data_IF_426993427730
#
_entry.id   IF_426993427730
#
_cell.length_a   1.000
_cell.length_b   1.000
_cell.length_c   1.000
_cell.angle_alpha   90.00
_cell.angle_beta   90.00
_cell.angle_gamma   90.00
#
_symmetry.space_group_name_H-M   'P 1'
#
loop_
_entity.id
_entity.type
_entity.pdbx_description
1 polymer ?
#
# COMPACT_ATOMS: atom_id res chain seq x y z
N UNK A 1 -30.35 -8.16 -21.98
CA UNK A 1 -28.97 -7.99 -21.35
C UNK A 1 -27.53 -8.30 -21.83
N UNK A 2 -26.35 -8.18 -21.60
CA UNK A 2 -25.40 -8.76 -21.81
C UNK A 2 -25.04 -9.16 -20.30
N UNK A 3 -24.20 -10.38 -20.31
CA UNK A 3 -23.49 -10.72 -19.00
C UNK A 3 -22.05 -10.67 -19.04
N UNK A 4 -21.98 -9.58 -18.32
CA UNK A 4 -20.62 -8.84 -17.55
C UNK A 4 -19.76 -9.65 -16.82
N UNK A 5 -18.95 -9.97 -16.13
CA UNK A 5 -18.02 -10.43 -15.12
C UNK A 5 -17.46 -8.93 -14.18
N UNK A 6 -17.58 -9.12 -13.12
CA UNK A 6 -16.28 -8.12 -12.23
C UNK A 6 -15.07 -8.27 -12.20
N UNK A 7 -14.57 -9.55 -12.81
CA UNK A 7 -12.82 -9.54 -12.67
C UNK A 7 -12.79 -10.34 -11.55
N UNK A 8 -11.97 -10.14 -11.21
CA UNK A 8 -10.98 -10.81 -10.07
C UNK A 8 -11.63 -10.22 -8.73
N UNK A 9 -11.99 -10.80 -7.75
CA UNK A 9 -12.56 -10.22 -6.64
C UNK A 9 -14.15 -9.89 -6.81
N UNK A 10 -14.46 -10.30 -8.01
CA UNK A 10 -15.65 -9.87 -8.29
C UNK A 10 -16.89 -10.52 -7.41
N UNK A 11 -16.85 -11.49 -6.95
CA UNK A 11 -17.92 -12.44 -6.03
C UNK A 11 -17.56 -11.48 -5.07
N UNK A 12 -16.87 -10.96 -3.90
CA UNK A 12 -16.69 -10.33 -2.55
C UNK A 12 -17.44 -9.21 -2.60
N UNK A 13 -17.04 -8.22 -4.45
CA UNK A 13 -17.24 -6.96 -4.39
C UNK A 13 -19.27 -7.10 -4.82
N UNK A 14 -19.78 -8.24 -5.09
CA UNK A 14 -21.07 -8.34 -5.30
C UNK A 14 -21.60 -8.80 -3.98
N UNK A 15 -20.68 -9.79 -3.02
CA UNK A 15 -21.78 -9.85 -1.76
C UNK A 15 -22.06 -8.34 -0.96
N UNK A 16 -20.97 -7.54 -1.13
CA UNK A 16 -20.44 -6.17 -0.80
C UNK A 16 -22.03 -5.26 -0.66
N UNK A 17 -22.23 -5.25 -2.00
CA UNK A 17 -22.82 -4.44 -3.06
C UNK A 17 -24.75 -5.34 -2.65
N UNK A 18 -24.55 -6.32 -2.20
CA UNK A 18 -25.83 -6.77 -1.54
C UNK A 18 -25.85 -6.68 -0.39
N UNK A 19 -25.37 -6.72 0.24
CA UNK A 19 -25.08 -6.76 2.04
C UNK A 19 -25.34 -5.19 2.65
N UNK A 20 -24.91 -4.28 1.54
CA UNK A 20 -25.13 -2.63 1.57
C UNK A 20 -26.81 -2.11 1.31
N UNK A 21 -27.09 -2.77 0.40
CA UNK A 21 -28.82 -2.51 -0.33
C UNK A 21 -29.50 -4.11 0.81
N UNK A 22 -28.95 -4.55 1.24
CA UNK A 22 -29.92 -5.16 2.12
C UNK A 22 -29.91 -5.02 3.93
N UNK A 23 -29.10 -3.38 4.05
CA UNK A 23 -28.63 -3.48 5.42
C UNK A 23 -28.21 -4.48 5.80
N UNK A 24 -27.88 -5.58 5.79
CA UNK A 24 -27.52 -6.74 6.45
C UNK A 24 -26.92 -6.37 7.97
N UNK A 25 -26.77 -7.36 8.76
CA UNK A 25 -25.99 -7.23 10.00
C UNK A 25 -24.30 -6.67 9.98
N UNK A 26 -24.20 -8.47 8.84
CA UNK A 26 -22.64 -8.45 8.91
C UNK A 26 -22.09 -8.99 7.29
N UNK A 27 -20.93 -8.65 6.66
CA UNK A 27 -21.13 -9.90 5.43
C UNK A 27 -19.62 -10.62 6.03
N UNK A 28 -19.63 -11.79 5.08
CA UNK A 28 -18.93 -13.24 5.75
C UNK A 28 -18.41 -13.01 4.57
N UNK A 29 -17.06 -12.98 4.67
CA UNK A 29 -15.93 -13.57 3.69
C UNK A 29 -15.54 -14.96 3.80
N UNK A 30 -15.69 -15.66 3.58
CA UNK A 30 -15.23 -16.95 4.00
C UNK A 30 -14.42 -16.99 2.37
N UNK A 31 -12.72 -18.02 3.00
CA UNK A 31 -11.53 -17.91 2.39
C UNK A 31 -10.81 -18.68 2.89
N UNK A 32 -9.49 -18.91 2.18
CA UNK A 32 -8.74 -20.02 2.64
C UNK A 32 -7.68 -19.92 3.78
N UNK A 33 -7.70 -18.35 4.35
CA UNK A 33 -6.65 -17.50 5.19
C UNK A 33 -7.62 -17.59 6.70
N UNK A 34 -7.41 -17.76 7.80
CA UNK A 34 -7.41 -17.01 9.17
C UNK A 34 -7.87 -15.90 9.08
N UNK A 35 -7.89 -15.09 8.52
CA UNK A 35 -7.81 -13.36 8.46
C UNK A 35 -6.84 -12.89 7.63
N UNK A 36 -6.86 -11.20 8.29
CA UNK A 36 -5.76 -10.77 7.63
C UNK A 36 -4.83 -11.18 8.63
N UNK A 37 -2.86 -11.15 8.61
CA UNK A 37 -2.34 -11.49 9.30
C UNK A 37 -1.16 -10.05 9.66
N UNK A 38 -0.33 -10.04 10.86
CA UNK A 38 0.33 -9.08 10.79
C UNK A 38 1.62 -8.51 9.97
N UNK A 39 1.78 -9.61 9.36
CA UNK A 39 2.39 -10.51 7.93
C UNK A 39 2.15 -11.26 6.91
N UNK A 40 2.72 -11.55 5.66
CA UNK A 40 2.58 -12.44 4.86
C UNK A 40 3.48 -13.88 5.97
N UNK A 41 2.50 -14.63 5.97
CA UNK A 41 3.25 -16.16 7.26
C UNK A 41 3.91 -16.71 5.83
N UNK A 42 4.15 -16.73 4.82
CA UNK A 42 4.99 -17.39 3.98
C UNK A 42 6.35 -16.93 4.20
N UNK A 43 6.40 -15.83 4.13
CA UNK A 43 7.10 -14.72 4.98
C UNK A 43 8.12 -14.76 6.02
N UNK A 44 6.86 -14.41 6.89
CA UNK A 44 7.26 -14.13 8.34
C UNK A 44 6.58 -15.58 9.38
N UNK A 45 7.10 -16.62 9.36
CA UNK A 45 6.57 -17.68 10.37
C UNK A 45 5.80 -17.12 12.00
N UNK A 46 6.27 -16.53 12.26
CA UNK A 46 5.58 -15.59 13.72
C UNK A 46 4.67 -14.80 13.66
N UNK A 47 4.37 -14.66 12.56
CA UNK A 47 2.99 -13.98 11.96
C UNK A 47 2.02 -14.66 12.30
N UNK A 48 0.73 -13.54 13.31
CA UNK A 48 -0.51 -13.68 13.59
C UNK A 48 -1.79 -13.37 13.10
N UNK A 49 -2.73 -14.01 13.41
CA UNK A 49 -4.12 -13.22 12.82
C UNK A 49 -4.29 -12.04 13.50
N UNK A 50 -5.05 -10.74 13.07
CA UNK A 50 -5.23 -9.60 13.49
C UNK A 50 -6.84 -9.81 13.92
N UNK A 51 -7.24 -9.74 15.34
CA UNK A 51 -8.55 -10.16 15.31
C UNK A 51 -9.68 -8.79 15.20
N UNK A 52 -8.94 -7.59 14.90
CA UNK A 52 -9.83 -6.14 14.78
C UNK A 52 -8.83 -5.63 13.96
N UNK A 53 -9.70 -4.41 12.40
CA UNK A 53 -9.05 -3.77 11.86
C UNK A 53 -10.38 -2.60 11.39
N UNK A 54 -10.07 -1.59 11.30
CA UNK A 54 -10.41 -0.45 10.64
C UNK A 54 -10.78 -1.11 9.29
N UNK A 55 -11.80 -0.03 8.68
CA UNK A 55 -12.11 -0.62 7.14
C UNK A 55 -10.83 0.33 6.40
N UNK A 56 -10.18 1.35 6.99
CA UNK A 56 -8.92 2.10 6.25
C UNK A 56 -8.00 1.28 6.58
N UNK A 57 -7.55 1.11 7.88
CA UNK A 57 -6.29 -0.24 8.03
C UNK A 57 -6.09 -1.50 6.95
N UNK A 58 -7.79 -1.89 6.88
CA UNK A 58 -7.86 -2.88 5.93
C UNK A 58 -7.89 -2.57 4.41
N UNK A 59 -8.14 -1.40 3.62
CA UNK A 59 -7.87 -0.99 2.94
C UNK A 59 -6.39 -0.90 2.44
N UNK A 60 -5.96 -0.45 3.32
CA UNK A 60 -4.06 0.40 3.42
C UNK A 60 -3.36 -1.22 3.48
N UNK A 61 -3.86 -2.13 3.67
CA UNK A 61 -2.82 -3.52 3.83
C UNK A 61 -3.24 -4.55 2.44
N UNK A 62 -4.47 -4.18 2.05
CA UNK A 62 -4.35 -4.41 0.95
C UNK A 62 -4.12 -4.07 -0.36
N UNK A 63 -4.30 -2.91 -0.58
CA UNK A 63 -3.87 -1.19 -1.17
C UNK A 63 -2.10 -2.17 -1.38
N UNK A 64 -1.55 -2.27 -0.11
CA UNK A 64 0.06 -2.49 -0.37
C UNK A 64 0.42 -4.23 -0.47
N UNK A 65 -0.57 -4.70 -0.93
CA UNK A 65 -0.28 -6.65 -1.01
C UNK A 65 -0.86 -7.47 -0.25
N UNK A 66 -1.62 -7.14 0.53
CA UNK A 66 -2.32 -8.39 1.50
C UNK A 66 -3.47 -8.59 0.20
N UNK A 67 -3.72 -10.03 0.24
CA UNK A 67 -4.25 -10.28 -1.09
C UNK A 67 -5.90 -11.34 -0.32
N UNK A 68 -6.50 -11.00 0.92
CA UNK A 68 -7.25 -11.14 1.85
C UNK A 68 -8.71 -10.86 1.17
N UNK A 69 -8.69 -9.75 0.76
CA UNK A 69 -10.18 -9.36 0.50
C UNK A 69 -9.58 -8.27 -0.44
N UNK A 70 -10.60 -8.34 -1.85
CA UNK A 70 -10.92 -7.42 -3.02
C UNK A 70 -11.06 -5.45 -2.36
N UNK A 71 -10.02 -4.85 -2.16
CA UNK A 71 -10.05 -4.04 -1.83
C UNK A 71 -11.45 -3.06 -1.81
N UNK A 72 -11.76 -3.52 -3.31
CA UNK A 72 -13.28 -2.15 -3.85
C UNK A 72 -14.65 -2.93 -2.92
N UNK A 73 -14.65 -4.21 -2.51
CA UNK A 73 -15.22 -4.58 -1.62
C UNK A 73 -16.09 -4.43 -0.06
N UNK A 74 -14.63 -3.48 0.38
CA UNK A 74 -14.94 -2.71 1.97
C UNK A 74 -15.71 -1.23 1.33
N UNK A 75 -16.17 -0.62 0.22
CA UNK A 75 -16.11 0.47 0.21
C UNK A 75 -17.77 0.47 0.29
N UNK A 76 -18.64 -0.24 -0.45
CA UNK A 76 -20.21 -0.43 -0.64
C UNK A 76 -21.19 -0.20 0.91
N UNK A 77 -20.11 -1.41 2.03
CA UNK A 77 -20.53 -1.97 3.47
C UNK A 77 -19.84 -0.65 4.47
N UNK A 78 -19.52 0.10 4.23
CA UNK A 78 -18.34 0.66 4.63
C UNK A 78 -19.05 1.84 5.60
N UNK A 79 -19.96 2.78 4.16
CA UNK A 79 -20.83 3.17 3.97
C UNK A 79 -21.89 3.25 4.97
N UNK A 80 -22.14 1.95 4.88
CA UNK A 80 -23.23 1.53 5.67
C UNK A 80 -23.51 0.90 7.47
N UNK A 81 -21.68 1.25 7.58
CA UNK A 81 -21.44 1.00 9.42
C UNK A 81 -21.70 -1.10 9.02
N UNK A 82 -21.61 -1.57 7.84
CA UNK A 82 -21.74 -3.13 8.18
C UNK A 82 -20.57 -3.93 8.62
N UNK A 83 -20.19 -4.57 9.61
CA UNK A 83 -18.98 -5.23 9.88
C UNK A 83 -18.64 -6.09 8.65
N UNK A 84 -17.31 -6.83 8.85
CA UNK A 84 -16.95 -7.31 7.26
C UNK A 84 -16.42 -8.43 8.39
N UNK A 85 -16.54 -9.51 8.05
CA UNK A 85 -15.88 -10.69 9.20
C UNK A 85 -15.18 -11.59 8.16
N UNK A 86 -13.72 -11.56 8.45
CA UNK A 86 -13.22 -12.83 7.63
C UNK A 86 -13.02 -14.15 7.83
N UNK A 87 -13.56 -14.88 7.60
CA UNK A 87 -13.51 -16.59 8.33
C UNK A 87 -12.65 -17.77 6.96
N UNK A 88 -12.19 -18.50 8.04
CA UNK A 88 -11.44 -19.25 7.23
C UNK A 88 -12.45 -20.93 6.71
N UNK A 89 -12.37 -21.01 5.75
CA UNK A 89 -13.40 -22.42 5.10
C UNK A 89 -12.88 -23.54 5.85
N UNK A 90 -11.63 -23.47 5.86
CA UNK A 90 -11.12 -24.94 6.02
C UNK A 90 -10.66 -24.93 7.87
N UNK A 91 -10.53 -23.72 8.19
CA UNK A 91 -10.84 -23.58 9.93
C UNK A 91 -11.54 -22.82 10.40
N UNK A 92 -13.14 -23.14 10.30
CA UNK A 92 -14.15 -22.43 10.45
C UNK A 92 -14.21 -21.96 12.22
N UNK A 93 -13.57 -22.86 13.12
CA UNK A 93 -13.39 -22.19 14.34
C UNK A 93 -12.20 -21.33 14.88
N UNK A 94 -11.70 -20.84 13.84
CA UNK A 94 -10.65 -20.12 14.08
C UNK A 94 -11.40 -18.37 13.85
N UNK A 95 -10.93 -17.68 15.34
CA UNK A 95 -11.71 -16.36 15.57
C UNK A 95 -11.88 -15.23 14.05
N UNK A 96 -10.49 -15.75 13.28
CA UNK A 96 -11.31 -14.33 12.17
C UNK A 96 -10.49 -12.78 12.28
N UNK A 97 -10.35 -12.42 11.28
CA UNK A 97 -10.64 -10.81 11.76
C UNK A 97 -11.38 -9.98 11.49
N UNK A 98 -12.41 -9.17 12.41
CA UNK A 98 -13.74 -8.32 11.90
C UNK A 98 -12.73 -6.98 11.47
N UNK A 99 -13.63 -6.31 10.35
CA UNK A 99 -13.43 -5.37 9.84
C UNK A 99 -14.87 -4.58 10.19
N UNK A 100 -14.06 -3.30 11.14
CA UNK A 100 -15.84 -2.27 11.03
C UNK A 100 -14.90 -0.61 11.61
N UNK A 101 -15.90 0.18 11.50
CA UNK A 101 -15.67 1.65 11.85
C UNK A 101 -14.74 1.95 13.07
N UNK A 102 -15.07 1.36 14.02
CA UNK A 102 -14.45 1.89 14.97
C UNK A 102 -13.96 0.47 15.59
N UNK A 103 -12.23 0.66 15.91
CA UNK A 103 -11.31 -0.60 16.75
C UNK A 103 -10.38 -0.16 18.08
N UNK A 104 -10.93 -0.53 19.00
CA UNK A 104 -10.31 -0.40 20.46
C UNK A 104 -9.06 0.60 20.41
N UNK A 105 -9.35 1.50 20.95
CA UNK A 105 -8.15 2.21 20.92
C UNK A 105 -6.97 1.94 21.39
N UNK A 106 -7.41 1.13 22.76
CA UNK A 106 -5.62 -0.30 23.50
C UNK A 106 -5.21 -0.92 22.34
N UNK A 107 -5.16 -0.96 20.64
CA UNK A 107 -4.85 -1.77 20.75
C UNK A 107 -3.29 -1.35 20.06
N UNK A 108 -2.41 -1.91 19.28
CA UNK A 108 -1.09 -1.55 19.11
C UNK A 108 -1.30 -0.72 18.32
N UNK A 109 0.17 0.31 17.66
CA UNK A 109 0.06 1.35 16.87
C UNK A 109 0.02 0.98 15.47
N UNK A 110 0.53 -0.23 15.36
CA UNK A 110 0.92 -0.95 14.25
C UNK A 110 -0.02 -2.37 14.41
N UNK A 111 -1.04 -2.25 13.02
CA UNK A 111 -1.63 -3.68 13.09
C UNK A 111 -0.89 -4.50 12.25
N UNK A 112 -0.35 -3.99 11.18
CA UNK A 112 0.06 -5.12 10.02
C UNK A 112 1.30 -4.21 8.85
N UNK A 113 2.09 -5.74 8.35
CA UNK A 113 2.73 -4.72 7.34
C UNK A 113 2.47 -5.28 5.93
N UNK A 114 2.51 -5.00 4.78
CA UNK A 114 2.59 -5.31 3.63
C UNK A 114 3.56 -4.72 2.95
N UNK A 115 3.40 -5.37 1.29
CA UNK A 115 4.76 -5.56 0.57
C UNK A 115 4.09 -5.31 -0.70
N UNK A 116 4.75 -4.91 -1.56
CA UNK A 116 4.53 -4.54 -3.33
C UNK A 116 6.12 -5.36 -3.47
N UNK A 117 6.41 -6.90 -4.02
CA UNK A 117 7.68 -7.44 -4.14
C UNK A 117 7.86 -6.51 -5.86
N UNK A 118 7.08 -6.33 -6.44
CA UNK A 118 7.32 -5.96 -7.98
C UNK A 118 6.68 -4.23 -8.11
N UNK A 119 8.44 -3.54 -7.90
CA UNK A 119 8.04 -2.01 -7.50
C UNK A 119 9.38 -1.69 -8.47
N UNK A 120 9.18 -0.53 -9.48
CA UNK A 120 10.01 0.26 -10.33
C UNK A 120 9.91 1.47 -9.87
N UNK A 121 10.87 2.22 -9.43
CA UNK A 121 10.43 3.78 -9.54
C UNK A 121 10.84 4.19 -10.76
N UNK A 122 10.12 5.34 -10.82
CA UNK A 122 10.17 6.35 -12.33
C UNK A 122 10.35 7.48 -11.34
N UNK A 123 11.49 8.16 -11.76
CA UNK A 123 11.80 9.18 -11.32
C UNK A 123 12.21 10.65 -12.60
N UNK A 124 11.44 11.68 -12.28
CA UNK A 124 11.05 12.63 -13.12
C UNK A 124 12.22 13.91 -12.12
N UNK A 125 13.03 14.10 -12.98
CA UNK A 125 14.33 15.07 -11.77
C UNK A 125 14.80 16.47 -13.04
N UNK A 126 15.21 17.38 -12.45
CA UNK A 126 15.16 18.98 -12.85
C UNK A 126 15.00 19.78 -12.59
N UNK A 127 16.24 20.96 -12.33
CA UNK A 127 16.24 22.62 -12.08
C UNK A 127 14.77 23.35 -12.43
N UNK A 128 14.91 22.78 -13.52
CA UNK A 128 13.45 23.73 -14.49
C UNK A 128 12.59 22.99 -13.95
N UNK A 129 12.10 22.14 -12.85
CA UNK A 129 10.68 21.94 -12.39
C UNK A 129 10.16 23.08 -10.81
N UNK A 130 11.47 23.46 -10.60
CA UNK A 130 11.31 24.28 -9.40
C UNK A 130 10.34 25.59 -9.44
N UNK A 131 9.43 25.60 -8.49
CA UNK A 131 8.30 27.01 -9.07
C UNK A 131 7.26 26.69 -10.13
N UNK A 132 7.60 25.95 -10.64
CA UNK A 132 6.75 25.99 -12.47
C UNK A 132 5.33 25.14 -12.06
N UNK A 133 4.46 25.64 -12.28
CA UNK A 133 3.06 25.53 -11.69
C UNK A 133 2.85 24.24 -12.80
N UNK A 134 2.12 23.03 -11.95
CA UNK A 134 1.31 22.10 -13.37
C UNK A 134 2.51 21.07 -13.42
N UNK A 135 3.62 21.13 -13.14
CA UNK A 135 4.22 19.72 -13.42
C UNK A 135 3.97 18.77 -12.86
N UNK A 136 3.41 18.13 -11.60
CA UNK A 136 2.72 16.89 -11.16
C UNK A 136 1.45 16.61 -12.25
N UNK A 137 0.73 17.43 -12.67
CA UNK A 137 -0.42 17.57 -13.14
C UNK A 137 -0.14 16.76 -14.89
N UNK A 138 1.28 16.80 -15.50
CA UNK A 138 1.64 16.82 -16.45
C UNK A 138 1.98 15.06 -16.51
N UNK A 139 2.69 15.03 -15.14
CA UNK A 139 3.28 13.72 -15.17
C UNK A 139 1.99 12.95 -15.01
N UNK A 140 1.39 12.77 -13.86
CA UNK A 140 -0.28 11.85 -13.61
C UNK A 140 -1.08 12.01 -14.91
N UNK A 141 -0.76 12.93 -15.54
CA UNK A 141 -2.25 13.18 -16.94
C UNK A 141 -1.29 11.94 -18.04
N UNK A 142 -0.28 12.03 -18.36
CA UNK A 142 1.06 11.39 -19.24
C UNK A 142 0.32 9.55 -18.98
N UNK A 143 0.76 9.12 -17.73
CA UNK A 143 0.61 8.25 -16.93
C UNK A 143 -0.86 7.65 -17.17
N UNK A 144 -1.77 8.27 -16.73
CA UNK A 144 -3.34 7.76 -16.73
C UNK A 144 -4.19 8.43 -17.81
N UNK A 145 -3.57 8.62 -18.97
CA UNK A 145 -4.03 8.79 -20.39
C UNK A 145 -3.33 6.96 -21.16
N UNK A 146 -2.29 6.83 -20.83
CA UNK A 146 -2.01 5.59 -20.80
C UNK A 146 -2.29 4.27 -19.82
N UNK A 147 -3.14 4.57 -18.95
CA UNK A 147 -3.80 3.30 -17.96
C UNK A 147 -2.69 2.53 -16.92
N UNK A 148 -1.26 3.40 -16.74
CA UNK A 148 -0.31 3.39 -15.85
C UNK A 148 -0.85 3.68 -14.20
N UNK A 149 -0.87 2.88 -13.56
CA UNK A 149 -1.62 2.97 -12.02
C UNK A 149 -0.17 3.28 -11.36
N UNK A 150 -0.43 4.24 -10.50
CA UNK A 150 0.56 4.88 -9.44
C UNK A 150 0.25 4.13 -8.20
N UNK A 151 1.30 3.88 -7.28
CA UNK A 151 0.73 3.37 -5.76
C UNK A 151 1.69 3.78 -5.04
N UNK A 152 2.13 4.65 -5.29
CA UNK A 152 3.32 5.30 -4.76
C UNK A 152 4.11 6.70 -5.07
N UNK A 153 3.89 7.79 -4.69
CA UNK A 153 4.02 9.48 -5.01
C UNK A 153 5.46 10.07 -3.62
N UNK A 154 6.59 10.11 -3.79
CA UNK A 154 7.10 10.66 -3.30
C UNK A 154 8.59 12.01 -3.91
N UNK A 155 7.83 13.33 -3.70
CA UNK A 155 8.46 14.32 -3.47
C UNK A 155 9.22 14.88 -2.71
N UNK A 156 10.26 14.91 -3.09
CA UNK A 156 11.26 16.27 -2.48
C UNK A 156 10.59 17.77 -2.46
N UNK A 157 10.78 18.55 -1.30
CA UNK A 157 10.33 19.73 -0.57
C UNK A 157 10.83 20.58 -1.55
N UNK A 158 11.93 20.49 -2.22
CA UNK A 158 12.39 21.34 -3.21
C UNK A 158 12.00 21.39 -4.67
N UNK A 159 10.87 20.54 -4.97
CA UNK A 159 10.54 20.51 -5.89
C UNK A 159 11.08 19.71 -7.20
N UNK A 160 12.28 19.98 -7.28
CA UNK A 160 13.02 18.99 -8.09
C UNK A 160 13.02 17.73 -8.95
N UNK A 161 12.42 17.18 -7.75
CA UNK A 161 12.74 15.72 -8.13
C UNK A 161 11.08 15.16 -8.01
N UNK A 162 10.23 13.94 -8.43
CA UNK A 162 9.44 13.19 -8.32
C UNK A 162 9.28 11.83 -8.70
N UNK A 163 9.54 11.18 -7.61
CA UNK A 163 9.49 9.59 -7.83
C UNK A 163 8.15 9.02 -7.49
N UNK A 164 7.90 7.96 -8.47
CA UNK A 164 6.91 7.22 -8.54
C UNK A 164 6.80 5.78 -8.81
N UNK A 165 6.67 5.41 -8.17
CA UNK A 165 6.08 4.17 -7.68
C UNK A 165 4.95 3.34 -8.70
N UNK A 166 5.76 2.45 -9.93
CA UNK A 166 4.86 1.83 -10.82
C UNK A 166 5.19 0.06 -10.58
N UNK A 167 4.22 -0.63 -11.58
CA UNK A 167 4.63 -2.23 -11.48
C UNK A 167 5.90 -2.30 -12.50
N UNK A 168 6.61 -3.41 -12.29
CA UNK A 168 7.53 -3.36 -13.37
C UNK A 168 6.97 -3.53 -14.98
N UNK A 169 5.85 -4.51 -15.06
CA UNK A 169 5.35 -4.28 -16.87
C UNK A 169 5.03 -3.27 -16.58
N UNK A 170 4.84 -2.34 -15.97
CA UNK A 170 4.30 -0.86 -16.66
C UNK A 170 5.85 0.59 -16.74
N UNK A 171 6.71 0.12 -16.61
CA UNK A 171 8.00 0.83 -16.70
C UNK A 171 8.44 1.38 -17.20
N UNK A 172 8.63 0.56 -18.74
CA UNK A 172 9.04 0.91 -19.84
C UNK A 172 8.37 2.20 -20.09
N UNK A 173 6.84 1.73 -20.77
CA UNK A 173 5.83 2.43 -21.14
C UNK A 173 6.02 3.67 -20.61
N UNK A 174 5.85 4.05 -18.66
CA UNK A 174 6.12 4.92 -17.93
C UNK A 174 7.30 5.98 -18.46
N UNK A 175 8.12 5.54 -18.69
CA UNK A 175 9.12 5.53 -19.05
C UNK A 175 9.03 6.98 -20.70
N UNK A 176 8.44 5.76 -21.45
CA UNK A 176 8.34 6.62 -22.56
C UNK A 176 7.63 7.68 -22.88
N UNK A 177 6.43 7.28 -22.10
CA UNK A 177 5.67 8.86 -22.45
C UNK A 177 5.46 9.52 -21.26
N UNK A 178 6.96 9.42 -20.47
CA UNK A 178 6.97 11.03 -19.77
C UNK A 178 8.45 11.85 -20.38
N UNK A 179 9.55 10.43 -21.00
CA UNK A 179 10.15 11.47 -22.11
C UNK A 179 9.77 12.03 -23.35
N UNK A 180 8.65 11.58 -23.80
CA UNK A 180 7.64 12.14 -24.68
C UNK A 180 7.27 13.86 -24.25
N UNK A 181 6.19 13.36 -22.93
CA UNK A 181 5.68 14.57 -22.34
C UNK A 181 6.69 15.49 -22.38
N UNK A 182 7.88 15.54 -21.75
CA UNK A 182 8.52 16.47 -21.32
C UNK A 182 10.19 16.53 -22.02
N UNK A 183 9.82 16.31 -23.56
CA UNK A 183 10.82 15.82 -24.45
C UNK A 183 11.65 17.49 -24.81
N UNK A 184 10.79 18.52 -24.50
CA UNK A 184 11.31 19.89 -24.53
C UNK A 184 12.14 20.46 -24.01
N UNK A 185 11.65 20.23 -22.31
CA UNK A 185 12.26 20.42 -21.28
C UNK A 185 13.87 19.31 -21.34
N UNK A 186 13.21 18.11 -22.02
CA UNK A 186 15.04 17.21 -21.78
C UNK A 186 16.08 18.23 -22.57
N UNK A 187 15.27 18.40 -24.05
CA UNK A 187 16.31 18.60 -24.75
C UNK A 187 17.04 20.25 -24.67
N UNK A 188 16.06 21.20 -23.73
CA UNK A 188 17.09 22.20 -22.87
C UNK A 188 17.72 22.02 -21.85
N UNK A 189 17.73 20.61 -21.81
CA UNK A 189 18.73 20.38 -20.62
C UNK A 189 18.19 20.64 -18.83
N UNK A 190 16.58 21.03 -19.08
CA UNK A 190 15.87 21.77 -17.80
C UNK A 190 15.41 20.23 -17.19
N UNK A 191 15.00 19.50 -17.57
CA UNK A 191 14.75 18.26 -17.26
C UNK A 191 15.85 17.09 -17.27
N UNK A 192 15.97 16.14 -16.89
CA UNK A 192 16.92 14.84 -17.24
C UNK A 192 16.38 14.23 -17.92
N UNK A 193 16.81 13.13 -18.74
CA UNK A 193 15.93 12.03 -19.11
C UNK A 193 15.22 11.18 -18.00
N UNK A 194 14.06 10.86 -18.59
CA UNK A 194 13.32 10.00 -17.00
C UNK A 194 13.76 8.24 -17.61
N UNK A 195 13.79 7.88 -16.41
CA UNK A 195 15.20 6.63 -16.11
C UNK A 195 14.58 5.60 -14.91
N UNK A 196 14.30 4.49 -15.31
CA UNK A 196 13.58 3.26 -14.48
C UNK A 196 14.42 3.04 -13.47
N UNK A 197 14.08 2.79 -11.89
CA UNK A 197 14.95 2.00 -11.50
C UNK A 197 14.57 0.32 -11.03
N UNK A 198 15.23 -0.25 -11.30
CA UNK A 198 14.53 -1.76 -11.01
C UNK A 198 15.18 -2.32 -10.22
N UNK A 199 14.33 -3.73 -9.57
CA UNK A 199 14.42 -4.53 -8.58
C UNK A 199 14.29 -4.23 -6.98
N UNK A 200 13.24 -3.46 -7.05
CA UNK A 200 12.79 -2.78 -5.97
C UNK A 200 11.75 -3.55 -5.42
N UNK A 201 11.55 -3.25 -4.03
CA UNK A 201 10.00 -3.85 -3.16
C UNK A 201 9.36 -2.57 -2.60
N UNK A 202 8.42 -2.41 -2.53
CA UNK A 202 7.56 -1.47 -1.20
C UNK A 202 7.37 -2.30 -0.18
N UNK A 203 7.75 -1.62 0.89
CA UNK A 203 7.18 -2.01 2.15
C UNK A 203 6.24 -0.82 2.76
N UNK A 204 4.80 -1.16 3.33
CA UNK A 204 3.79 -0.65 4.25
C UNK A 204 4.01 -0.74 5.15
N UNK A 205 4.19 -0.17 6.84
CA UNK A 205 3.34 -0.46 8.00
C UNK A 205 1.97 0.19 8.29
N UNK A 206 1.19 -0.07 8.25
CA UNK A 206 -0.10 -0.34 8.62
C UNK A 206 -0.71 0.11 10.00
N UNK A 207 -1.46 1.00 10.48
CA UNK A 207 -2.20 1.11 11.90
C UNK A 207 -2.87 2.83 12.05
N UNK A 208 -3.86 2.79 12.36
CA UNK A 208 -4.57 3.89 12.68
C UNK A 208 -3.49 4.78 14.13
N UNK A 209 -3.86 3.63 14.94
CA UNK A 209 -2.59 4.23 16.63
C UNK A 209 -1.30 5.09 15.91
N UNK A 210 -1.10 5.10 14.90
CA UNK A 210 0.23 5.64 14.95
C UNK A 210 -0.36 7.00 14.58
N UNK A 211 -1.61 7.57 14.43
CA UNK A 211 -1.42 9.02 14.43
C UNK A 211 -1.65 9.50 15.68
N UNK A 212 -0.35 10.69 16.29
CA UNK A 212 -0.02 11.00 17.07
C UNK A 212 0.32 10.34 18.02
N UNK A 213 1.08 9.40 17.67
CA UNK A 213 2.19 8.17 18.57
C UNK A 213 3.36 8.52 18.38
N UNK A 214 4.29 9.37 19.20
CA UNK A 214 5.79 9.32 18.65
C UNK A 214 6.78 8.68 18.66
N UNK A 215 7.60 8.67 18.08
CA UNK A 215 8.90 7.77 17.75
C UNK A 215 8.41 6.45 16.94
N UNK A 216 7.57 6.20 16.36
CA UNK A 216 7.05 5.45 15.48
C UNK A 216 8.26 5.28 14.07
N UNK A 217 8.04 6.56 13.29
CA UNK A 217 9.08 6.87 12.17
C UNK A 217 10.65 6.47 12.74
N UNK A 218 10.58 7.01 13.89
CA UNK A 218 12.21 6.87 14.24
C UNK A 218 12.23 5.32 14.40
N UNK A 219 11.53 4.40 14.94
CA UNK A 219 12.13 3.36 15.35
C UNK A 219 12.25 2.34 14.36
N UNK A 220 10.82 2.36 13.13
CA UNK A 220 11.06 1.98 12.01
C UNK A 220 12.53 1.78 11.19
N UNK A 221 12.65 3.41 10.93
CA UNK A 221 13.76 4.03 9.94
C UNK A 221 14.99 3.20 10.60
N UNK A 222 15.19 3.56 12.40
CA UNK A 222 16.20 3.10 13.28
C UNK A 222 16.63 1.82 13.24
N UNK A 223 15.34 0.65 13.16
CA UNK A 223 15.50 -0.58 13.00
C UNK A 223 16.13 -0.90 11.51
N UNK A 224 15.60 -0.01 10.46
CA UNK A 224 16.14 -0.60 9.18
C UNK A 224 17.51 -0.25 9.13
N UNK A 225 17.99 0.89 9.33
CA UNK A 225 19.52 1.39 9.41
C UNK A 225 20.27 0.78 10.49
N UNK A 226 19.85 0.34 11.44
CA UNK A 226 21.11 -0.71 12.42
C UNK A 226 20.58 -2.04 11.71
N UNK A 227 20.13 -2.53 11.10
CA UNK A 227 20.14 -3.69 10.06
C UNK A 227 20.96 -3.75 8.96
N UNK A 228 21.26 -2.12 8.46
CA UNK A 228 22.07 -2.20 6.88
C UNK A 228 21.22 -2.21 6.03
N UNK A 229 19.72 -1.99 6.55
CA UNK A 229 18.66 -1.30 5.17
C UNK A 229 18.89 -0.23 4.80
N UNK A 230 19.01 -0.07 3.62
CA UNK A 230 18.73 1.62 2.83
C UNK A 230 17.83 1.86 2.77
N UNK A 231 16.91 2.78 2.97
CA UNK A 231 15.50 3.10 2.41
C UNK A 231 15.84 4.40 0.99
N UNK A 232 15.04 3.57 -0.27
CA UNK A 232 15.41 4.42 -1.20
C UNK A 232 14.10 5.69 -1.27
N UNK A 233 13.16 5.35 -1.04
CA UNK A 233 12.31 6.33 -1.10
C UNK A 233 11.29 6.24 0.08
N UNK A 234 10.71 6.98 0.40
CA UNK A 234 9.53 6.99 1.77
C UNK A 234 8.40 7.84 1.13
N UNK A 235 6.85 7.31 1.78
CA UNK A 235 5.76 8.64 1.61
C UNK A 235 5.16 8.23 3.05
N UNK A 236 4.43 9.49 3.59
CA UNK A 236 3.50 9.51 4.75
C UNK A 236 2.51 10.18 4.37
N UNK A 237 1.51 10.53 4.06
CA UNK A 237 0.11 11.05 4.13
C UNK A 237 0.27 11.55 5.73
N UNK A 238 -1.03 12.81 5.63
CA UNK A 238 -0.82 13.67 7.11
C UNK A 238 -2.22 12.48 7.68
N UNK A 239 -2.92 11.71 7.03
CA UNK A 239 -3.80 10.73 7.81
C UNK A 239 -2.93 9.98 9.11
N UNK A 240 -1.43 9.55 8.76
CA UNK A 240 -0.66 8.98 9.48
C UNK A 240 -0.92 7.34 9.81
N UNK A 241 -1.83 6.68 8.63
CA UNK A 241 -2.35 5.64 8.71
C UNK A 241 -1.58 4.47 8.14
N UNK A 242 -0.82 4.79 7.43
CA UNK A 242 0.71 3.80 7.13
C UNK A 242 2.13 5.00 6.91
N UNK A 243 2.88 3.94 6.88
CA UNK A 243 4.13 4.59 6.19
C UNK A 243 4.59 3.80 5.07
N UNK A 244 4.96 4.00 3.81
CA UNK A 244 5.33 3.31 2.99
C UNK A 244 6.85 3.86 2.66
N UNK A 245 7.29 2.70 1.92
CA UNK A 245 8.92 2.89 1.48
C UNK A 245 9.63 1.96 0.88
N UNK A 246 10.72 2.41 0.20
CA UNK A 246 11.10 1.33 -0.89
C UNK A 246 12.28 0.95 -0.54
N UNK A 247 12.87 -0.06 -0.79
CA UNK A 247 14.09 -1.32 -0.44
C UNK A 247 14.43 -1.84 -1.75
N UNK A 248 16.12 -2.24 -1.98
CA UNK A 248 16.06 -3.05 -2.70
C UNK A 248 15.58 -4.35 -2.19
N UNK A 249 15.05 -5.03 -3.72
CA UNK A 249 14.72 -6.35 -3.51
C UNK A 249 14.96 -7.41 -2.93
N UNK A 250 16.60 -7.84 -2.90
CA UNK A 250 17.45 -8.47 -2.51
C UNK A 250 16.47 -8.73 -0.54
N UNK A 251 16.97 -7.32 -0.16
CA UNK A 251 16.69 -6.87 0.87
C UNK A 251 15.59 -7.11 1.43
N UNK A 252 14.05 -7.05 0.84
CA UNK A 252 13.04 -7.16 1.73
C UNK A 252 12.81 -8.49 2.43
N UNK A 253 13.37 -9.62 2.01
CA UNK A 253 12.61 -10.67 3.37
C UNK A 253 13.19 -10.10 4.72
N UNK A 254 14.72 -9.37 4.94
CA UNK A 254 15.07 -9.10 6.05
C UNK A 254 14.60 -8.11 6.34
N UNK A 255 14.04 -6.99 6.00
CA UNK A 255 12.83 -5.51 6.46
C UNK A 255 12.17 -6.31 6.72
N UNK A 256 11.26 -6.97 6.08
CA UNK A 256 10.10 -7.64 7.08
C UNK A 256 10.34 -8.00 8.24
N UNK A 257 11.02 -8.61 8.22
CA UNK A 257 11.54 -9.94 9.65
C UNK A 257 12.37 -8.57 10.71
N UNK A 258 13.24 -8.09 10.41
CA UNK A 258 13.36 -7.03 11.52
C UNK A 258 12.67 -6.32 11.77
N UNK A 259 11.65 -5.54 10.95
CA UNK A 259 10.24 -5.08 11.41
C UNK A 259 9.42 -5.51 12.04
N UNK A 260 8.88 -6.70 11.81
CA UNK A 260 7.74 -7.40 12.26
C UNK A 260 8.74 -7.96 13.81
N UNK A 261 9.83 -8.50 13.62
CA UNK A 261 10.33 -8.48 15.40
C UNK A 261 10.51 -7.08 16.20
N UNK A 262 10.45 -6.35 15.60
CA UNK A 262 11.04 -4.86 16.26
C UNK A 262 9.60 -4.17 16.97
N UNK A 263 7.94 -4.59 16.47
CA UNK A 263 7.24 -4.13 16.75
C UNK A 263 6.28 -4.80 16.83
N UNK A 264 6.35 -6.19 16.69
CA UNK A 264 5.61 -7.09 17.22
C UNK A 264 5.85 -8.55 18.21
N UNK A 265 6.94 -8.53 18.06
CA UNK A 265 7.38 -9.84 18.84
C UNK A 265 8.32 -8.71 20.39
N UNK A 266 9.12 -7.68 19.93
CA UNK A 266 10.30 -7.18 21.42
C UNK A 266 8.58 -6.65 21.86
N UNK A 267 8.30 -7.25 23.34
CA UNK A 267 7.99 -6.18 24.42
C UNK A 267 9.36 -5.06 24.36
N UNK A 268 8.82 -3.81 24.24
CA UNK A 268 9.68 -2.51 24.52
C UNK A 268 10.87 -2.66 24.58
#
# INVERSE_FOLDING_TARGET
GEVTGLGRGGSDYTASIIAASLNAASLEIWTDVDGFMTADPRVISTAYTINELSYVEAMELCNFGAKVVYPPTIYPVCHKNIPILIKNTFNPEAPGTIIKQEVDSGSKAIKGISSINDTTLITVTGLGMVGVIGVNFRIFKALAQNGISVFMVSQASSENSTSIGVRNQDAALACEVLNEEFAKEIEMGEISPVVAEMNLATIAIVGENMKHTPGIAGKLFGTLGRNGISVIACAQGASETNISFVVEAKSLRKSLNVIHDSFFLSEY
#
